data_IF_134011817381
#
_entry.id   IF_134011817381
#
_cell.length_a   1.000
_cell.length_b   1.000
_cell.length_c   1.000
_cell.angle_alpha   90.00
_cell.angle_beta   90.00
_cell.angle_gamma   90.00
#
_symmetry.space_group_name_H-M   'P 1'
#
loop_
_entity.id
_entity.type
_entity.pdbx_description
1 polymer ?
#
# COMPACT_ATOMS: atom_id res chain seq x y z
N UNK A 1 -6.30 17.28 8.79
CA UNK A 1 -6.33 17.68 7.01
C UNK A 1 -5.21 18.79 6.96
N UNK A 2 -4.44 19.32 8.31
CA UNK A 2 -3.20 20.35 7.79
C UNK A 2 -2.39 19.40 7.71
N UNK A 3 -1.79 18.49 8.21
CA UNK A 3 -0.42 18.21 8.13
C UNK A 3 0.19 17.74 6.63
N UNK A 4 -0.84 17.56 5.79
CA UNK A 4 -0.22 17.20 4.42
C UNK A 4 -0.07 18.26 3.77
N UNK A 5 -1.00 19.56 3.75
CA UNK A 5 -0.70 20.91 2.93
C UNK A 5 0.29 21.55 3.34
N UNK A 6 1.06 21.68 4.80
CA UNK A 6 2.03 22.38 4.83
C UNK A 6 3.22 22.21 4.18
N UNK A 7 3.41 20.61 3.88
CA UNK A 7 4.03 19.93 2.96
C UNK A 7 4.17 19.85 1.60
N UNK A 8 3.13 19.88 0.86
CA UNK A 8 2.87 20.32 -0.52
C UNK A 8 2.84 21.62 -0.61
N UNK A 9 3.28 21.61 -2.08
CA UNK A 9 3.77 22.71 -2.81
C UNK A 9 1.83 23.35 -2.78
N UNK A 10 1.73 24.90 -3.38
CA UNK A 10 0.53 25.36 -3.49
C UNK A 10 -0.64 24.72 -4.31
N UNK A 11 0.37 24.11 -5.72
CA UNK A 11 -0.74 23.58 -6.54
C UNK A 11 -0.88 22.36 -6.16
N UNK A 12 0.07 21.28 -5.30
CA UNK A 12 -0.63 20.16 -4.88
C UNK A 12 -1.04 19.58 -3.97
N UNK A 13 -1.92 21.19 -2.64
CA UNK A 13 -2.38 21.79 -1.86
C UNK A 13 -3.93 22.03 -2.21
N UNK A 14 -3.77 22.31 -4.00
CA UNK A 14 -5.01 22.67 -4.18
C UNK A 14 -6.06 21.63 -4.68
N UNK A 15 -4.95 20.81 -5.39
CA UNK A 15 -5.35 19.35 -5.56
C UNK A 15 -6.06 18.43 -4.24
N UNK A 16 -5.31 18.16 -3.47
CA UNK A 16 -5.24 18.06 -2.01
C UNK A 16 -6.66 18.53 -1.60
N UNK A 17 -6.98 19.63 -1.48
CA UNK A 17 -8.05 19.83 -0.98
C UNK A 17 -9.52 19.74 -1.90
N UNK A 18 -9.21 19.56 -3.32
CA UNK A 18 -10.15 19.33 -4.18
C UNK A 18 -10.55 17.69 -3.86
N UNK A 19 -9.51 16.93 -4.01
CA UNK A 19 -9.38 15.27 -3.15
C UNK A 19 -10.27 15.58 -2.36
N UNK A 20 -9.93 15.91 -0.93
CA UNK A 20 -10.79 15.85 0.36
C UNK A 20 -12.17 16.14 0.05
N UNK A 21 -12.80 17.27 -0.63
CA UNK A 21 -14.00 17.37 -0.88
C UNK A 21 -14.77 16.26 -1.53
N UNK A 22 -14.42 15.62 -3.00
CA UNK A 22 -14.66 14.88 -3.67
C UNK A 22 -15.02 13.44 -2.53
N UNK A 23 -13.95 13.01 -1.36
CA UNK A 23 -13.85 11.98 -0.78
C UNK A 23 -15.06 12.17 0.36
N UNK A 24 -16.32 12.10 -0.11
CA UNK A 24 -17.57 12.42 0.24
C UNK A 24 -17.60 11.77 1.39
N UNK A 25 -17.05 9.61 1.13
CA UNK A 25 -16.79 8.63 2.17
C UNK A 25 -15.84 8.65 2.99
N UNK A 26 -14.90 9.74 3.39
CA UNK A 26 -13.75 9.73 3.77
C UNK A 26 -13.32 8.53 3.86
N UNK A 27 -12.68 7.57 2.80
CA UNK A 27 -11.98 6.85 2.28
C UNK A 27 -10.97 7.00 1.70
N UNK A 28 -10.54 7.97 1.53
CA UNK A 28 -9.24 8.63 1.07
C UNK A 28 -8.92 8.15 -0.54
N UNK A 29 -10.11 7.99 -1.21
CA UNK A 29 -9.67 7.35 -2.05
C UNK A 29 -10.66 7.70 -3.31
N UNK A 30 -10.67 7.72 -4.62
CA UNK A 30 -11.62 8.86 -5.69
C UNK A 30 -11.91 7.29 -6.63
N UNK A 31 -12.89 7.43 -7.37
CA UNK A 31 -13.39 6.81 -8.42
C UNK A 31 -14.19 7.25 -9.50
N UNK A 32 -14.52 7.04 -10.73
CA UNK A 32 -15.70 7.25 -11.48
C UNK A 32 -15.77 8.63 -11.63
N UNK A 33 -17.26 8.67 -10.79
CA UNK A 33 -17.74 10.26 -10.91
C UNK A 33 -17.06 11.15 -10.11
N UNK A 34 -16.77 10.87 -8.43
CA UNK A 34 -15.58 11.36 -8.34
C UNK A 34 -14.31 11.72 -8.39
N UNK A 35 -13.86 10.98 -9.36
CA UNK A 35 -12.64 11.74 -9.73
C UNK A 35 -12.94 12.75 -11.32
N UNK A 36 -13.82 12.29 -11.94
CA UNK A 36 -14.31 13.13 -13.24
C UNK A 36 -15.00 14.80 -12.72
N UNK A 37 -15.15 14.66 -10.88
CA UNK A 37 -15.85 15.53 -10.33
C UNK A 37 -14.71 16.39 -9.83
N UNK A 38 -13.64 15.89 -9.21
CA UNK A 38 -12.53 16.48 -9.24
C UNK A 38 -11.49 17.23 -10.11
N UNK A 39 -11.60 16.22 -11.13
CA UNK A 39 -11.00 17.38 -12.15
C UNK A 39 -11.84 17.70 -12.88
N UNK A 40 -12.94 18.05 -12.92
CA UNK A 40 -13.94 19.01 -13.25
C UNK A 40 -13.95 20.41 -12.79
N UNK A 41 -13.97 19.99 -11.25
CA UNK A 41 -13.46 21.52 -9.81
C UNK A 41 -11.55 21.68 -10.61
N UNK A 42 -11.23 21.03 -10.97
CA UNK A 42 -9.34 21.71 -11.32
C UNK A 42 -9.78 22.47 -12.93
N UNK A 43 -10.51 21.82 -14.05
CA UNK A 43 -10.23 22.16 -14.94
C UNK A 43 -12.01 22.99 -15.52
N UNK A 44 -11.67 23.75 -16.29
CA UNK A 44 -12.87 24.79 -16.76
C UNK A 44 -13.44 24.07 -18.60
N UNK A 45 -13.07 22.52 -18.85
CA UNK A 45 -13.49 22.50 -19.98
C UNK A 45 -14.04 20.82 -19.87
N UNK A 46 -15.13 20.14 -19.86
CA UNK A 46 -15.47 18.70 -19.70
C UNK A 46 -15.50 17.47 -20.41
N UNK A 47 -14.67 18.54 -21.63
CA UNK A 47 -14.21 17.35 -22.82
C UNK A 47 -12.86 16.97 -22.34
N UNK A 48 -11.99 17.67 -21.70
CA UNK A 48 -10.39 17.68 -21.04
C UNK A 48 -10.76 16.50 -20.19
N UNK A 49 -11.75 16.53 -19.25
CA UNK A 49 -11.78 15.92 -18.04
C UNK A 49 -12.25 14.24 -18.30
N UNK A 50 -12.83 14.16 -19.37
CA UNK A 50 -13.19 12.63 -19.82
C UNK A 50 -11.77 12.07 -20.06
N UNK A 51 -11.01 13.12 -20.82
CA UNK A 51 -9.37 12.55 -21.39
C UNK A 51 -8.58 12.08 -20.65
N UNK A 52 -8.80 12.58 -19.15
CA UNK A 52 -7.86 12.78 -17.89
C UNK A 52 -8.00 11.81 -17.17
N UNK A 53 -9.59 11.58 -16.97
CA UNK A 53 -10.08 10.47 -16.37
C UNK A 53 -9.64 9.38 -17.39
N UNK A 54 -9.79 9.33 -18.15
CA UNK A 54 -9.55 7.67 -19.26
C UNK A 54 -7.98 7.64 -19.09
N UNK A 55 -7.21 8.62 -19.03
CA UNK A 55 -5.75 8.56 -18.74
C UNK A 55 -5.65 8.15 -17.53
N UNK A 56 -5.87 8.24 -16.26
CA UNK A 56 -5.96 7.92 -15.05
C UNK A 56 -6.17 6.64 -14.82
N UNK A 57 -7.57 6.50 -15.19
CA UNK A 57 -8.29 5.08 -15.34
C UNK A 57 -7.38 3.71 -15.93
N UNK A 58 -6.94 4.04 -17.16
CA UNK A 58 -6.38 3.67 -17.76
C UNK A 58 -4.76 3.26 -17.41
N UNK A 59 -4.30 4.22 -16.59
CA UNK A 59 -3.07 3.87 -15.91
C UNK A 59 -3.04 3.30 -14.39
N UNK A 60 -4.15 3.20 -13.53
CA UNK A 60 -4.34 2.38 -12.56
C UNK A 60 -4.90 0.87 -12.79
N UNK A 61 -5.77 1.00 -13.68
CA UNK A 61 -6.71 -0.13 -13.99
C UNK A 61 -8.14 0.26 -13.82
N UNK A 62 -9.13 -0.39 -14.75
CA UNK A 62 -10.34 -0.14 -14.63
C UNK A 62 -11.30 -0.34 -13.94
N UNK A 63 -11.78 0.70 -13.12
CA UNK A 63 -12.22 0.18 -11.50
C UNK A 63 -11.70 0.36 -10.66
N UNK A 64 -10.34 0.15 -10.68
CA UNK A 64 -9.54 0.78 -9.40
C UNK A 64 -9.87 1.90 -8.57
N UNK A 65 -9.99 2.23 -7.24
CA UNK A 65 -9.74 3.25 -6.09
C UNK A 65 -8.53 4.02 -6.11
N UNK A 66 -9.02 5.11 -6.46
CA UNK A 66 -7.23 5.83 -6.53
C UNK A 66 -7.06 6.59 -5.75
N UNK A 67 -5.82 6.33 -4.28
CA UNK A 67 -5.45 7.36 -3.89
C UNK A 67 -5.07 8.61 -4.14
N UNK A 68 -4.75 9.91 -2.61
CA UNK A 68 -4.15 11.14 -3.46
C UNK A 68 -2.56 10.55 -4.37
N UNK A 69 -1.73 9.96 -3.70
CA UNK A 69 -0.11 9.25 -4.43
C UNK A 69 -0.35 9.57 -5.91
N UNK A 70 -1.92 8.46 -6.46
CA UNK A 70 -1.71 8.28 -7.37
C UNK A 70 -2.21 9.30 -8.55
N UNK A 71 -2.95 10.10 -8.10
CA UNK A 71 -3.37 11.27 -8.58
C UNK A 71 -2.26 12.15 -8.38
N UNK A 72 -1.22 12.49 -7.55
CA UNK A 72 -0.22 12.86 -7.76
C UNK A 72 1.18 12.63 -8.86
N UNK A 73 0.83 11.03 -8.84
CA UNK A 73 1.77 10.73 -9.51
C UNK A 73 1.45 10.74 -11.33
N UNK A 74 0.10 10.87 -11.56
CA UNK A 74 -0.15 11.50 -13.00
C UNK A 74 -0.08 12.75 -13.04
N UNK A 75 -0.45 13.37 -11.73
CA UNK A 75 -0.10 14.96 -12.08
C UNK A 75 1.34 15.30 -12.68
N UNK A 76 2.19 14.73 -12.21
CA UNK A 76 3.56 14.79 -12.38
C UNK A 76 3.87 14.24 -13.56
N UNK A 77 3.64 12.80 -14.18
CA UNK A 77 3.60 12.40 -15.26
C UNK A 77 3.13 13.31 -16.98
N UNK A 78 2.03 14.07 -16.41
CA UNK A 78 1.89 15.15 -17.35
C UNK A 78 2.69 16.34 -17.35
N UNK A 79 2.94 16.88 -16.47
CA UNK A 79 3.77 17.99 -16.58
C UNK A 79 5.02 17.83 -16.58
N UNK A 80 5.91 16.70 -17.06
CA UNK A 80 6.99 16.50 -17.48
C UNK A 80 6.64 15.72 -19.02
N UNK A 81 5.85 15.40 -19.47
CA UNK A 81 5.03 14.96 -20.87
C UNK A 81 4.81 15.94 -21.76
N UNK A 82 4.50 17.08 -21.10
CA UNK A 82 4.21 18.48 -21.70
C UNK A 82 5.74 19.76 -21.65
N UNK A 83 6.73 18.89 -21.18
CA UNK A 83 8.36 19.91 -21.39
C UNK A 83 8.69 19.25 -22.49
N UNK A 84 8.64 17.80 -22.88
CA UNK A 84 9.39 17.23 -23.85
C UNK A 84 8.79 17.78 -25.19
N UNK A 85 7.35 17.57 -25.30
CA UNK A 85 6.49 17.78 -26.57
C UNK A 85 6.26 19.48 -26.84
N UNK A 86 6.75 20.57 -27.33
CA UNK A 86 6.35 21.55 -27.75
C UNK A 86 5.57 22.07 -28.76
N UNK A 87 4.58 21.23 -28.73
CA UNK A 87 3.74 20.39 -29.67
C UNK A 87 2.09 20.11 -29.23
N UNK A 88 1.59 21.27 -28.36
CA UNK A 88 0.20 21.30 -28.21
C UNK A 88 -0.31 22.15 -27.79
N UNK A 89 -0.18 23.80 -27.97
CA UNK A 89 -0.45 24.78 -27.42
C UNK A 89 -1.71 25.34 -26.56
N UNK A 90 -2.49 23.85 -26.42
CA UNK A 90 -4.07 23.73 -26.31
C UNK A 90 -4.06 23.21 -24.69
N UNK A 91 -3.17 22.64 -23.99
CA UNK A 91 -3.19 22.31 -22.64
C UNK A 91 -2.55 23.35 -21.78
N UNK A 92 -1.39 24.03 -22.19
CA UNK A 92 -0.54 25.36 -21.43
C UNK A 92 -1.72 26.39 -21.26
N UNK A 93 -3.04 26.60 -22.18
CA UNK A 93 -4.01 27.85 -21.46
C UNK A 93 -4.92 26.99 -20.50
N UNK A 94 -5.42 25.92 -20.49
CA UNK A 94 -5.76 25.33 -19.61
C UNK A 94 -5.71 24.99 -18.22
N UNK A 95 -4.22 24.43 -18.03
CA UNK A 95 -3.66 24.60 -16.55
C UNK A 95 -3.12 25.76 -16.43
N UNK A 96 -2.76 26.85 -16.89
CA UNK A 96 -2.69 28.28 -16.59
C UNK A 96 -3.26 28.87 -15.40
N UNK A 97 -4.18 28.69 -16.51
CA UNK A 97 -5.55 28.90 -15.56
C UNK A 97 -5.95 28.49 -14.29
N UNK A 98 -5.42 27.20 -13.64
CA UNK A 98 -5.68 26.21 -12.58
C UNK A 98 -4.47 27.78 -12.01
N UNK A 99 -3.68 28.08 -12.00
CA UNK A 99 -2.34 28.46 -11.06
C UNK A 99 -2.06 29.77 -11.44
N UNK A 100 -3.11 30.56 -11.66
CA UNK A 100 -2.99 32.22 -11.12
C UNK A 100 -2.87 32.60 -9.21
N UNK A 101 -2.02 33.21 -9.23
CA UNK A 101 -1.20 33.07 -8.07
C UNK A 101 -2.30 33.69 -6.53
N UNK A 102 -1.76 33.54 -5.20
CA UNK A 102 -1.98 34.18 -4.20
C UNK A 102 -3.06 34.13 -3.19
N UNK A 103 -3.80 32.75 -3.39
CA UNK A 103 -4.55 32.05 -2.38
C UNK A 103 -3.57 30.91 -1.65
N UNK A 104 -3.29 31.11 -0.40
CA UNK A 104 -2.81 29.84 0.42
C UNK A 104 -4.16 28.46 0.38
N UNK A 105 -4.12 27.54 0.09
CA UNK A 105 -5.44 26.86 -0.17
C UNK A 105 -6.14 25.92 1.43
N UNK A 106 -7.00 27.33 1.56
CA UNK A 106 -7.63 26.93 2.97
C UNK A 106 -8.59 26.31 2.48
N UNK A 107 -9.14 25.44 3.52
CA UNK A 107 -10.18 24.31 3.22
C UNK A 107 -11.48 25.28 3.44
N UNK A 108 -12.64 25.31 2.60
CA UNK A 108 -13.97 26.43 3.18
C UNK A 108 -14.37 25.98 4.23
N UNK A 109 -14.48 27.23 5.05
CA UNK A 109 -15.12 26.65 6.60
C UNK A 109 -16.59 26.74 6.24
N UNK A 110 -17.27 26.52 5.42
CA UNK A 110 -18.85 25.99 5.22
C UNK A 110 -18.51 24.53 5.09
N UNK A 111 -17.51 23.99 5.11
CA UNK A 111 -17.00 22.32 3.93
C UNK A 111 -16.58 21.82 5.17
N UNK A 112 -15.64 22.90 6.14
CA UNK A 112 -15.38 22.05 7.77
C UNK A 112 -16.22 21.46 8.46
N UNK A 113 -17.73 22.97 8.81
CA UNK A 113 -18.36 22.93 9.27
C UNK A 113 -19.22 21.14 9.05
N UNK A 114 -19.11 21.28 7.23
CA UNK A 114 -20.25 20.19 6.98
C UNK A 114 -19.53 18.52 7.51
N UNK A 115 -18.02 18.32 7.56
CA UNK A 115 -17.45 17.31 8.14
C UNK A 115 -17.26 17.10 9.18
N UNK A 116 -17.71 18.02 10.28
CA UNK A 116 -17.53 18.54 11.49
C UNK A 116 -18.36 18.11 12.21
N UNK A 117 -20.06 18.50 11.79
CA UNK A 117 -21.18 17.70 12.02
C UNK A 117 -21.80 16.41 11.74
N UNK A 118 -20.88 15.94 10.10
CA UNK A 118 -21.17 14.62 9.89
C UNK A 118 -20.00 13.38 10.51
N UNK A 119 -18.84 13.52 10.89
CA UNK A 119 -18.32 13.02 11.86
C UNK A 119 -19.00 12.75 13.30
N UNK A 120 -19.38 14.15 13.86
CA UNK A 120 -20.04 14.43 15.47
C UNK A 120 -21.02 13.05 15.06
N UNK A 121 -22.22 12.61 13.86
CA UNK A 121 -23.05 11.76 14.08
C UNK A 121 -22.33 9.87 13.49
N UNK A 122 -21.14 10.26 13.44
CA UNK A 122 -20.79 8.73 12.88
C UNK A 122 -19.96 8.23 14.02
N UNK A 123 -20.36 6.73 13.73
CA UNK A 123 -19.96 5.43 15.26
C UNK A 123 -18.49 5.68 15.36
N UNK A 124 -18.05 5.64 16.31
CA UNK A 124 -16.72 5.65 16.84
C UNK A 124 -15.81 4.85 15.77
N UNK A 125 -16.01 3.50 15.44
CA UNK A 125 -15.54 2.54 14.59
C UNK A 125 -15.37 3.29 13.24
N UNK A 126 -16.41 3.64 12.54
CA UNK A 126 -16.51 4.56 10.89
C UNK A 126 -15.18 5.27 11.52
N UNK A 127 -15.58 6.22 12.29
CA UNK A 127 -14.82 7.57 12.48
C UNK A 127 -12.95 7.21 12.78
N UNK A 128 -13.05 5.83 13.19
CA UNK A 128 -11.45 5.34 13.14
C UNK A 128 -11.19 4.52 11.69
N UNK A 129 -11.86 4.23 11.00
CA UNK A 129 -11.57 3.60 9.83
C UNK A 129 -11.26 4.63 9.13
N UNK A 130 -11.95 5.53 9.02
CA UNK A 130 -11.66 7.02 8.03
C UNK A 130 -10.50 7.88 8.59
N UNK A 131 -10.58 7.58 10.04
CA UNK A 131 -8.60 8.24 10.23
C UNK A 131 -7.42 7.66 9.88
N UNK A 132 -7.38 6.39 9.65
CA UNK A 132 -6.81 5.23 9.15
C UNK A 132 -6.30 5.97 7.35
N UNK A 133 -7.56 5.74 6.90
CA UNK A 133 -7.80 6.10 5.56
C UNK A 133 -6.74 7.24 5.01
N UNK A 134 -7.12 8.11 5.82
CA UNK A 134 -6.43 9.78 5.78
C UNK A 134 -5.04 9.34 6.01
N UNK A 135 -4.77 9.01 7.12
CA UNK A 135 -3.05 8.83 7.63
C UNK A 135 -2.56 7.62 6.57
N UNK A 136 -2.91 6.69 5.97
CA UNK A 136 -2.81 5.80 4.87
C UNK A 136 -2.16 7.01 3.78
N UNK A 137 -3.12 7.49 3.04
CA UNK A 137 -2.97 8.66 2.01
C UNK A 137 -1.94 9.69 2.77
N UNK A 138 -1.29 9.76 3.76
CA UNK A 138 -0.52 10.86 4.04
C UNK A 138 0.64 9.96 3.97
N UNK A 139 1.01 8.87 4.57
CA UNK A 139 2.27 8.02 4.80
C UNK A 139 2.41 8.14 3.14
N UNK A 140 1.35 7.04 1.52
CA UNK A 140 1.51 6.79 0.79
C UNK A 140 2.22 8.79 -0.06
N UNK A 141 1.71 9.54 0.43
CA UNK A 141 1.83 11.09 -0.33
C UNK A 141 3.24 11.45 0.10
N UNK A 142 3.75 10.82 1.32
CA UNK A 142 4.98 11.47 2.12
C UNK A 142 5.56 10.60 1.67
N UNK A 143 6.06 9.70 0.98
CA UNK A 143 6.66 8.42 0.46
C UNK A 143 6.90 8.74 -1.14
N UNK A 144 5.98 9.03 -1.64
CA UNK A 144 6.08 9.20 -3.11
C UNK A 144 7.05 10.29 -3.13
N UNK A 145 6.84 11.61 -1.80
CA UNK A 145 7.67 12.85 -2.25
C UNK A 145 9.20 12.18 -2.11
N UNK A 146 9.37 11.61 -1.28
CA UNK A 146 10.68 10.80 -0.70
C UNK A 146 10.86 10.70 -2.30
N UNK A 147 10.00 9.41 -2.51
CA UNK A 147 10.62 8.51 -4.15
C UNK A 147 10.79 10.21 -5.32
N UNK A 148 10.10 11.18 -5.14
CA UNK A 148 10.48 12.16 -6.64
C UNK A 148 11.79 12.87 -5.57
N UNK A 149 12.13 13.23 -4.56
CA UNK A 149 13.60 14.05 -4.33
C UNK A 149 14.41 12.72 -4.27
N UNK A 150 14.65 11.46 -3.75
CA UNK A 150 15.60 10.49 -4.43
C UNK A 150 15.75 10.87 -5.67
N UNK A 151 14.92 10.52 -6.85
CA UNK A 151 14.78 10.95 -8.25
C UNK A 151 15.33 11.96 -8.60
N UNK A 152 14.83 13.09 -7.41
CA UNK A 152 15.77 14.40 -8.78
C UNK A 152 17.05 14.21 -8.11
N UNK A 153 17.76 14.07 -6.70
CA UNK A 153 18.83 13.64 -6.55
C UNK A 153 20.04 12.90 -7.22
N UNK A 154 19.10 11.81 -7.74
CA UNK A 154 19.68 10.98 -8.46
C UNK A 154 19.83 11.60 -10.36
N UNK A 155 19.00 12.35 -10.39
CA UNK A 155 19.09 12.56 -11.85
C UNK A 155 19.55 14.14 -12.18
N UNK A 156 19.00 14.86 -10.72
CA UNK A 156 19.95 16.46 -11.04
C UNK A 156 21.47 16.52 -10.79
N UNK A 157 22.47 15.29 -10.20
CA UNK A 157 23.45 14.67 -10.07
C UNK A 157 23.54 14.16 -11.71
N UNK A 158 24.32 15.04 -12.61
CA UNK A 158 24.52 14.72 -13.82
C UNK A 158 25.73 13.40 -13.59
N UNK A 159 25.08 12.31 -14.24
CA UNK A 159 26.06 11.26 -14.11
C UNK A 159 26.07 10.03 -12.77
N UNK A 160 24.93 9.91 -12.09
CA UNK A 160 25.15 8.66 -11.27
C UNK A 160 25.19 7.54 -12.03
N UNK A 161 26.26 6.78 -12.15
CA UNK A 161 26.66 5.41 -12.92
C UNK A 161 25.63 4.57 -12.57
N UNK A 162 25.06 3.07 -13.26
CA UNK A 162 24.42 2.31 -12.74
C UNK A 162 24.54 1.78 -11.43
N UNK A 163 26.07 2.00 -11.07
CA UNK A 163 26.74 1.78 -9.27
C UNK A 163 25.91 2.35 -8.66
N UNK A 164 25.42 3.57 -8.84
CA UNK A 164 24.58 4.64 -7.55
C UNK A 164 23.34 4.24 -7.45
N UNK A 165 22.27 3.93 -8.89
CA UNK A 165 21.28 3.78 -8.52
C UNK A 165 20.95 2.06 -7.35
N UNK A 166 21.84 1.06 -7.70
CA UNK A 166 22.46 -0.15 -7.27
C UNK A 166 22.76 0.19 -5.47
N UNK A 167 23.44 1.40 -5.21
CA UNK A 167 23.41 1.39 -3.84
C UNK A 167 22.11 1.80 -3.25
N UNK A 168 21.49 2.76 -4.02
CA UNK A 168 20.25 2.97 -3.60
C UNK A 168 19.17 2.26 -3.19
N UNK A 169 18.73 1.22 -4.25
CA UNK A 169 18.58 0.08 -4.40
C UNK A 169 18.65 -0.94 -2.85
N UNK A 170 19.86 -1.31 -2.74
CA UNK A 170 20.77 -1.89 -1.52
C UNK A 170 19.96 -1.78 -0.37
N UNK A 171 20.14 -0.12 -0.31
CA UNK A 171 20.27 0.35 0.87
C UNK A 171 18.18 0.38 1.43
N UNK A 172 17.78 0.66 -0.07
CA UNK A 172 15.65 0.51 0.39
C UNK A 172 15.87 -1.08 0.77
N UNK A 173 16.10 -1.98 0.06
CA UNK A 173 15.74 -3.49 0.28
C UNK A 173 16.86 -3.97 1.64
N UNK A 174 17.81 -3.06 2.70
CA UNK A 174 17.68 -3.04 3.67
C UNK A 174 16.99 -2.31 5.14
N UNK A 175 16.30 -1.27 4.32
CA UNK A 175 15.23 -1.17 4.77
C UNK A 175 13.76 -2.05 5.48
N UNK A 176 13.29 -2.62 3.67
CA UNK A 176 12.49 -3.62 3.73
C UNK A 176 12.79 -4.51 4.70
N UNK A 177 14.09 -5.16 4.87
CA UNK A 177 14.18 -6.45 5.77
C UNK A 177 14.25 -5.56 6.90
N UNK A 178 14.42 -4.64 7.25
CA UNK A 178 14.04 -4.50 9.10
C UNK A 178 13.11 -4.09 9.57
N UNK A 179 12.24 -4.16 8.42
CA UNK A 179 10.32 -3.81 8.81
C UNK A 179 9.66 -4.61 8.69
N UNK A 180 10.51 -5.93 7.79
CA UNK A 180 9.40 -7.08 8.19
C UNK A 180 10.17 -8.37 9.10
N UNK A 181 8.71 -8.44 9.77
CA UNK A 181 8.67 -9.86 10.62
C UNK A 181 9.89 -11.34 10.35
N UNK A 182 10.06 -11.92 10.96
CA UNK A 182 11.04 -13.15 10.69
C UNK A 182 10.02 -13.92 9.11
N UNK A 183 8.67 -14.44 9.72
CA UNK A 183 7.46 -14.57 9.00
C UNK A 183 7.74 -14.30 7.28
N UNK A 184 7.26 -12.85 7.08
CA UNK A 184 7.37 -11.73 6.42
C UNK A 184 8.19 -11.78 5.42
N UNK A 185 9.61 -11.76 5.84
CA UNK A 185 10.68 -11.84 5.48
C UNK A 185 11.30 -13.63 4.75
N UNK A 186 10.45 -14.61 5.30
CA UNK A 186 10.38 -15.38 4.89
C UNK A 186 9.88 -15.59 3.10
N UNK A 187 8.66 -14.92 3.47
CA UNK A 187 7.80 -14.96 2.02
C UNK A 187 8.11 -13.93 0.84
N UNK A 188 9.13 -13.06 1.55
CA UNK A 188 9.85 -11.84 0.96
C UNK A 188 10.73 -12.78 0.57
N UNK A 189 11.40 -13.27 0.81
CA UNK A 189 12.30 -13.83 -0.27
C UNK A 189 12.33 -15.07 -1.19
N UNK A 190 10.94 -15.66 -1.26
CA UNK A 190 10.69 -16.60 -1.80
C UNK A 190 9.89 -15.58 -3.03
N UNK A 191 8.93 -14.74 -2.67
CA UNK A 191 8.14 -13.80 -3.66
C UNK A 191 9.15 -13.07 -4.71
N UNK A 192 10.25 -12.52 -3.77
CA UNK A 192 11.21 -11.37 -4.63
C UNK A 192 11.85 -12.18 -5.76
N UNK A 193 12.14 -13.82 -5.40
CA UNK A 193 12.87 -14.43 -6.19
C UNK A 193 11.94 -14.79 -7.59
N UNK A 194 10.55 -14.46 -7.51
CA UNK A 194 9.79 -14.62 -8.88
C UNK A 194 9.36 -13.12 -9.11
N UNK A 195 9.66 -12.35 -8.80
CA UNK A 195 9.91 -11.15 -9.03
C UNK A 195 10.26 -10.55 -10.35
N UNK A 196 10.03 -10.62 -11.74
CA UNK A 196 10.76 -10.31 -12.81
C UNK A 196 10.91 -9.10 -13.42
N UNK A 197 10.67 -8.30 -12.39
CA UNK A 197 10.83 -6.80 -12.81
C UNK A 197 11.48 -6.04 -11.38
N UNK A 198 11.66 -6.97 -10.36
CA UNK A 198 11.91 -6.81 -9.12
C UNK A 198 11.64 -5.28 -8.71
N UNK A 199 10.00 -5.42 -8.84
CA UNK A 199 10.32 -4.01 -8.19
C UNK A 199 9.19 -4.04 -6.99
N UNK A 200 8.30 -4.94 -6.65
CA UNK A 200 7.53 -5.23 -5.40
C UNK A 200 6.28 -4.90 -5.59
N UNK A 201 6.17 -5.46 -7.48
CA UNK A 201 4.79 -5.63 -7.59
C UNK A 201 4.59 -6.84 -8.18
N UNK A 202 3.71 -7.75 -8.30
CA UNK A 202 3.42 -8.96 -8.36
C UNK A 202 2.26 -9.58 -9.37
N UNK A 203 2.34 -10.38 -10.43
CA UNK A 203 1.58 -10.41 -11.25
C UNK A 203 0.91 -12.42 -10.59
N UNK A 204 -0.54 -12.10 -11.13
CA UNK A 204 -0.92 -13.52 -10.67
C UNK A 204 0.11 -14.98 -11.07
N UNK A 205 0.48 -14.71 -11.87
CA UNK A 205 2.06 -15.92 -12.10
C UNK A 205 2.66 -15.55 -11.22
N UNK A 206 3.53 -14.97 -10.72
CA UNK A 206 4.49 -14.77 -10.18
C UNK A 206 4.34 -15.02 -8.40
N UNK A 207 3.26 -14.65 -8.14
CA UNK A 207 2.41 -15.29 -6.91
C UNK A 207 2.69 -16.82 -6.64
N UNK A 208 1.95 -17.35 -7.87
CA UNK A 208 1.56 -18.61 -7.97
C UNK A 208 2.86 -19.32 -8.05
N UNK A 209 4.04 -18.78 -8.70
CA UNK A 209 5.23 -19.51 -8.68
C UNK A 209 5.69 -19.39 -7.43
N UNK A 210 5.78 -18.42 -6.54
CA UNK A 210 6.38 -18.20 -5.66
C UNK A 210 5.42 -19.27 -4.47
N UNK A 211 4.33 -19.67 -4.64
CA UNK A 211 3.66 -21.02 -3.57
C UNK A 211 4.00 -21.76 -4.22
N UNK A 212 4.22 -22.40 -5.33
CA UNK A 212 4.41 -23.43 -5.80
C UNK A 212 6.25 -23.59 -5.66
N UNK A 213 6.77 -22.72 -5.05
CA UNK A 213 8.25 -22.65 -4.73
C UNK A 213 8.15 -22.89 -3.08
N UNK A 214 7.26 -22.52 -1.91
CA UNK A 214 7.50 -22.78 -1.09
C UNK A 214 6.68 -24.33 -0.83
N UNK A 215 5.53 -25.41 -1.49
CA UNK A 215 5.23 -26.22 -1.06
C UNK A 215 6.62 -27.12 -1.48
N UNK A 216 7.49 -27.07 -2.72
CA UNK A 216 8.76 -27.91 -2.91
C UNK A 216 9.27 -27.70 -2.05
N UNK A 217 9.86 -26.46 -0.94
CA UNK A 217 10.83 -26.13 -0.23
C UNK A 217 9.86 -26.91 1.01
N UNK A 218 8.83 -27.41 1.52
CA UNK A 218 8.14 -28.11 2.49
C UNK A 218 8.24 -29.77 2.19
N UNK A 219 8.49 -30.34 1.19
CA UNK A 219 8.67 -31.54 0.56
C UNK A 219 7.12 -31.94 0.45
N UNK A 220 6.36 -30.86 0.98
CA UNK A 220 4.54 -31.92 0.66
C UNK A 220 4.48 -32.09 -0.92
N UNK A 221 5.59 -32.61 -1.70
CA UNK A 221 5.63 -33.48 -2.44
C UNK A 221 5.77 -34.32 -2.33
N UNK A 222 6.25 -34.55 -1.35
CA UNK A 222 6.88 -36.19 -0.92
C UNK A 222 5.69 -37.35 -1.34
N UNK A 223 5.84 -38.44 -1.54
CA UNK A 223 5.55 -39.66 -1.79
C UNK A 223 4.26 -40.25 -1.12
N UNK A 224 4.17 -39.59 0.03
CA UNK A 224 3.07 -40.06 0.81
C UNK A 224 1.89 -39.19 0.72
N UNK A 225 1.53 -38.23 0.24
CA UNK A 225 0.37 -36.85 -0.25
C UNK A 225 -0.86 -37.70 -1.16
N UNK A 226 -1.86 -38.22 -1.08
CA UNK A 226 -2.51 -38.56 -1.87
C UNK A 226 -2.73 -37.58 -2.89
N UNK A 227 -3.22 -38.11 -4.20
CA UNK A 227 -3.32 -37.29 -5.71
C UNK A 227 -4.56 -36.69 -4.99
N UNK A 228 -5.26 -36.88 -4.83
CA UNK A 228 -6.48 -36.35 -4.00
C UNK A 228 -6.27 -34.86 -3.01
N UNK A 229 -5.35 -35.17 -2.13
CA UNK A 229 -4.78 -34.26 -1.44
C UNK A 229 -3.93 -33.24 -2.32
N UNK A 230 -3.53 -33.36 -3.11
CA UNK A 230 -2.86 -32.81 -3.68
C UNK A 230 -3.51 -31.51 -4.76
N UNK A 231 -4.45 -32.45 -5.28
CA UNK A 231 -5.87 -31.91 -6.28
C UNK A 231 -6.46 -30.55 -5.24
N UNK A 232 -6.56 -31.27 -3.97
CA UNK A 232 -7.67 -30.05 -3.46
C UNK A 232 -6.59 -28.88 -3.16
N UNK A 233 -5.66 -28.95 -2.42
CA UNK A 233 -4.25 -28.06 -2.42
C UNK A 233 -4.46 -26.83 -3.25
N UNK A 234 -3.98 -27.62 -4.96
CA UNK A 234 -3.88 -26.80 -5.81
C UNK A 234 -5.50 -26.09 -6.50
N UNK A 235 -6.75 -26.69 -6.01
CA UNK A 235 -7.65 -25.95 -6.16
C UNK A 235 -7.96 -24.57 -5.08
N UNK A 236 -7.25 -24.89 -3.88
CA UNK A 236 -8.06 -24.28 -2.98
C UNK A 236 -6.59 -22.68 -3.11
N UNK A 237 -5.30 -22.83 -3.39
CA UNK A 237 -4.58 -22.15 -3.82
C UNK A 237 -4.89 -21.06 -4.79
N UNK A 238 -5.74 -21.99 -5.88
CA UNK A 238 -5.88 -21.19 -7.40
C UNK A 238 -6.78 -20.16 -7.17
N UNK A 239 -8.06 -20.40 -6.39
CA UNK A 239 -9.29 -20.02 -5.00
C UNK A 239 -8.59 -19.15 -4.89
N UNK A 240 -7.46 -18.86 -3.79
CA UNK A 240 -7.06 -17.69 -3.09
C UNK A 240 -6.32 -16.84 -3.76
N UNK A 241 -5.42 -17.05 -4.71
CA UNK A 241 -4.62 -16.40 -5.78
C UNK A 241 -5.72 -15.37 -6.18
N UNK A 242 -6.56 -15.84 -7.35
CA UNK A 242 -7.85 -15.54 -7.69
C UNK A 242 -8.18 -14.20 -6.87
N UNK A 243 -8.89 -14.75 -5.47
CA UNK A 243 -9.23 -13.80 -4.69
C UNK A 243 -8.64 -12.66 -3.95
N UNK A 244 -7.11 -12.66 -3.89
CA UNK A 244 -6.22 -12.05 -3.59
C UNK A 244 -5.80 -10.96 -4.74
N UNK A 245 -6.51 -11.15 -6.55
CA UNK A 245 -5.98 -10.90 -7.81
C UNK A 245 -7.79 -9.72 -7.32
N UNK A 246 -8.87 -10.17 -7.20
CA UNK A 246 -9.99 -9.12 -7.64
C UNK A 246 -10.70 -8.47 -8.73
N UNK A 247 -9.64 -8.93 -9.80
CA UNK A 247 -9.86 -7.60 -11.46
C UNK A 247 -8.63 -7.16 -11.18
N UNK A 248 -7.83 -7.07 -10.10
CA UNK A 248 -6.70 -6.05 -10.19
C UNK A 248 -5.28 -6.67 -11.41
N UNK A 249 -4.45 -6.57 -12.08
CA UNK A 249 -3.75 -7.07 -13.03
C UNK A 249 -2.00 -7.02 -12.15
N UNK A 250 -2.10 -6.68 -11.12
CA UNK A 250 -0.80 -6.69 -10.21
C UNK A 250 -1.03 -6.35 -9.12
N UNK A 251 -0.28 -7.35 -7.58
CA UNK A 251 -1.01 -6.82 -6.32
C UNK A 251 0.71 -6.24 -5.88
N UNK A 252 0.89 -5.58 -4.78
CA UNK A 252 2.34 -5.43 -3.87
C UNK A 252 2.60 -6.18 -2.74
N UNK A 253 3.83 -5.91 -2.45
CA UNK A 253 4.29 -6.80 -1.62
C UNK A 253 3.35 -6.51 -0.03
N UNK A 254 2.83 -5.25 0.56
CA UNK A 254 1.82 -5.46 1.21
C UNK A 254 0.55 -5.77 1.31
N UNK A 255 0.54 -6.28 0.17
CA UNK A 255 -1.45 -6.26 -0.23
C UNK A 255 -1.28 -8.33 -0.46
N UNK A 256 -0.07 -8.26 -0.34
CA UNK A 256 0.00 -10.11 -0.53
C UNK A 256 0.63 -10.73 1.29
N UNK A 257 1.67 -9.68 1.77
CA UNK A 257 1.50 -10.11 2.70
C UNK A 257 0.36 -9.98 4.02
N UNK A 258 -0.32 -8.74 3.79
CA UNK A 258 -1.55 -8.91 4.46
C UNK A 258 -2.80 -9.97 3.85
N UNK A 259 -2.88 -10.09 2.73
CA UNK A 259 -3.12 -11.67 2.50
C UNK A 259 -2.85 -12.49 3.39
N UNK A 260 -1.90 -12.79 3.50
CA UNK A 260 -1.14 -13.96 4.39
C UNK A 260 -1.57 -13.76 5.55
N UNK A 261 -1.59 -12.48 6.36
CA UNK A 261 -1.57 -12.62 7.95
C UNK A 261 -3.54 -12.55 8.46
N UNK A 262 -4.22 -12.97 7.00
CA UNK A 262 -5.53 -12.85 7.01
C UNK A 262 -6.26 -14.53 7.16
N UNK A 263 -5.23 -15.21 6.47
CA UNK A 263 -5.21 -16.70 6.56
C UNK A 263 -5.13 -17.03 7.66
N UNK A 264 -5.92 -17.75 8.41
CA UNK A 264 -5.45 -18.78 9.74
C UNK A 264 -4.81 -19.65 9.37
N UNK A 265 -3.97 -19.98 10.25
CA UNK A 265 -2.71 -20.81 10.47
C UNK A 265 -3.03 -22.04 10.00
N UNK A 266 -4.49 -23.26 10.53
CA UNK A 266 -4.76 -24.33 10.33
C UNK A 266 -5.05 -24.14 8.76
N UNK A 267 -5.86 -23.23 8.22
CA UNK A 267 -6.33 -22.76 6.46
C UNK A 267 -4.70 -23.23 5.87
N UNK A 268 -3.77 -21.96 6.06
CA UNK A 268 -2.30 -22.27 5.82
C UNK A 268 -1.40 -23.93 5.54
N UNK A 269 -1.54 -24.36 6.67
CA UNK A 269 -1.23 -26.03 7.07
C UNK A 269 -2.28 -26.66 6.08
N UNK A 270 -2.99 -26.94 5.79
CA UNK A 270 -3.83 -27.14 4.86
C UNK A 270 -3.58 -27.60 3.69
N UNK A 271 -3.55 -25.99 2.97
CA UNK A 271 -2.87 -25.67 1.97
C UNK A 271 -1.56 -25.71 1.44
N UNK A 272 -0.79 -26.77 2.65
CA UNK A 272 0.69 -26.58 2.06
C UNK A 272 1.61 -25.50 2.50
N UNK A 273 0.94 -24.10 2.72
CA UNK A 273 1.44 -23.04 2.81
C UNK A 273 2.23 -22.84 4.14
N UNK A 274 2.88 -23.56 4.84
CA UNK A 274 3.99 -23.60 5.75
C UNK A 274 5.57 -22.93 5.36
N UNK A 275 6.10 -22.40 6.06
CA UNK A 275 7.29 -21.71 6.02
C UNK A 275 7.86 -22.68 6.77
N UNK A 276 8.80 -23.04 6.10
CA UNK A 276 10.37 -24.07 6.45
C UNK A 276 10.97 -23.23 7.40
N UNK A 277 11.10 -24.08 8.77
CA UNK A 277 12.31 -23.27 10.20
C UNK A 277 13.71 -23.38 8.84
N UNK A 278 14.34 -23.99 7.92
CA UNK A 278 15.35 -23.54 7.19
C UNK A 278 15.12 -22.79 6.25
N UNK A 279 14.14 -22.22 5.89
CA UNK A 279 13.51 -20.97 4.99
C UNK A 279 13.82 -20.41 5.94
N UNK A 280 12.65 -20.38 7.23
CA UNK A 280 13.04 -18.67 8.39
C UNK A 280 14.49 -18.67 8.64
N UNK A 281 15.16 -19.42 8.97
CA UNK A 281 16.62 -18.97 9.77
C UNK A 281 17.19 -18.88 8.43
N UNK A 282 17.45 -19.31 7.46
CA UNK A 282 18.29 -18.48 6.36
C UNK A 282 17.69 -17.19 6.14
N UNK A 283 16.75 -16.79 5.94
CA UNK A 283 15.99 -15.41 5.44
C UNK A 283 16.24 -14.62 6.88
N UNK A 284 16.28 -14.82 7.75
CA UNK A 284 16.70 -13.68 9.06
C UNK A 284 18.43 -13.54 9.10
N UNK A 285 19.03 -14.20 8.26
CA UNK A 285 20.33 -14.50 8.56
C UNK A 285 20.76 -14.04 7.12
N UNK A 286 20.46 -14.02 6.11
CA UNK A 286 20.78 -13.51 4.62
C UNK A 286 20.53 -12.10 5.05
N UNK A 287 21.64 -11.27 4.51
CA UNK A 287 21.24 -9.59 4.11
C UNK A 287 20.62 -9.97 2.46
N UNK A 288 19.86 -9.16 2.20
CA UNK A 288 19.12 -8.87 1.05
C UNK A 288 19.55 -8.81 -0.34
N UNK A 289 21.01 -8.51 -0.51
CA UNK A 289 22.35 -8.62 -1.60
C UNK A 289 22.67 -9.82 -1.63
N UNK A 290 22.75 -10.73 -0.77
CA UNK A 290 22.65 -12.36 -1.05
C UNK A 290 21.37 -13.07 -1.07
N UNK A 291 20.43 -12.76 -0.51
CA UNK A 291 19.05 -13.14 -1.30
C UNK A 291 18.51 -13.02 -2.75
N UNK A 292 18.93 -11.96 -2.91
CA UNK A 292 18.48 -11.35 -4.37
C UNK A 292 19.61 -11.19 -5.34
N UNK A 293 21.26 -11.60 -4.62
CA UNK A 293 22.00 -11.57 -5.90
C UNK A 293 21.70 -11.72 -7.19
N UNK A 294 20.95 -13.05 -7.81
CA UNK A 294 20.55 -12.92 -9.26
C UNK A 294 19.62 -11.87 -9.53
N UNK A 295 18.74 -11.03 -9.03
CA UNK A 295 17.81 -10.35 -9.32
C UNK A 295 18.24 -8.76 -9.54
N UNK A 296 19.23 -8.54 -8.49
CA UNK A 296 20.14 -7.49 -8.45
C UNK A 296 21.16 -7.17 -9.54
N UNK A 297 21.80 -8.92 -10.08
CA UNK A 297 22.59 -8.86 -11.23
C UNK A 297 22.17 -8.35 -12.43
N UNK A 298 20.41 -9.28 -12.60
CA UNK A 298 19.27 -9.09 -13.65
C UNK A 298 19.27 -7.38 -13.74
N UNK A 299 19.09 -6.74 -12.66
CA UNK A 299 18.34 -4.84 -13.18
C UNK A 299 19.56 -4.34 -12.67
N UNK A 300 21.00 -5.01 -12.55
CA UNK A 300 22.27 -3.76 -12.88
C UNK A 300 22.42 -3.80 -14.02
N UNK A 301 22.22 -5.07 -15.12
CA UNK A 301 22.19 -5.22 -16.54
C UNK A 301 21.40 -4.18 -17.19
N UNK A 302 20.36 -3.71 -16.84
CA UNK A 302 19.53 -2.86 -17.16
C UNK A 302 18.96 -1.46 -16.98
N UNK A 303 19.46 -0.60 -16.99
CA UNK A 303 19.58 1.11 -16.54
C UNK A 303 17.61 1.09 -16.20
N UNK A 304 16.87 0.56 -17.06
CA UNK A 304 15.24 1.10 -16.90
C UNK A 304 15.04 0.24 -16.28
N UNK A 305 15.01 -1.24 -15.86
CA UNK A 305 14.64 -1.76 -14.81
C UNK A 305 15.53 -1.37 -13.69
N UNK A 306 16.63 -0.78 -13.44
CA UNK A 306 17.36 -0.36 -12.38
C UNK A 306 16.49 0.63 -11.82
N UNK A 307 16.13 1.19 -12.43
CA UNK A 307 15.10 2.40 -12.10
C UNK A 307 14.18 2.14 -11.44
N UNK A 308 13.15 1.22 -12.25
CA UNK A 308 12.01 1.00 -11.65
C UNK A 308 12.14 -0.07 -10.92
N UNK A 309 12.92 -0.53 -10.39
CA UNK A 309 13.17 -1.71 -9.12
C UNK A 309 13.56 -0.43 -7.76
N UNK A 310 13.99 0.50 -8.05
CA UNK A 310 14.27 1.65 -6.71
C UNK A 310 12.72 2.14 -6.84
N UNK A 311 12.28 2.18 -7.87
CA UNK A 311 11.03 3.41 -7.80
C UNK A 311 9.77 2.06 -7.27
N UNK A 312 9.46 1.02 -7.08
CA UNK A 312 9.06 -0.09 -7.21
C UNK A 312 8.98 -0.55 -5.49
N UNK A 313 10.43 -0.50 -4.85
CA UNK A 313 10.53 -0.47 -3.62
C UNK A 313 10.75 0.51 -2.55
N UNK A 314 10.85 1.72 -3.24
CA UNK A 314 10.34 3.32 -2.38
C UNK A 314 8.66 2.72 -1.96
N UNK A 315 7.66 2.80 -2.89
CA UNK A 315 6.50 2.16 -2.99
C UNK A 315 6.41 1.74 -2.04
N UNK A 316 7.03 0.03 -1.73
CA UNK A 316 6.57 -1.30 -0.74
C UNK A 316 6.86 -0.75 0.67
N UNK A 317 7.93 0.09 0.47
CA UNK A 317 8.35 0.79 2.31
C UNK A 317 7.43 1.37 2.89
N UNK A 318 6.64 2.32 2.19
CA UNK A 318 5.27 3.55 1.95
C UNK A 318 4.41 2.48 2.64
N UNK A 319 4.29 1.08 1.76
CA UNK A 319 2.78 0.35 1.47
C UNK A 319 2.87 -0.12 2.66
N UNK A 320 4.03 -1.00 3.42
CA UNK A 320 4.14 -1.34 4.73
C UNK A 320 4.53 -0.18 5.85
N UNK A 321 4.65 0.66 5.54
CA UNK A 321 4.53 1.61 6.55
C UNK A 321 2.77 1.58 7.09
N UNK A 322 2.57 2.02 5.91
CA UNK A 322 0.98 2.55 5.97
C UNK A 322 -0.15 0.87 6.95
N UNK A 323 0.41 0.24 6.47
CA UNK A 323 -0.26 -1.53 6.54
C UNK A 323 0.00 -1.81 8.31
N UNK A 324 0.97 -1.49 8.54
CA UNK A 324 1.93 -1.38 9.99
C UNK A 324 0.91 -0.85 10.95
N UNK A 325 0.55 0.49 10.43
CA UNK A 325 -0.77 1.75 11.03
C UNK A 325 -1.72 0.90 11.07
N UNK A 326 -2.35 0.54 10.43
CA UNK A 326 -4.05 -0.54 10.19
C UNK A 326 -3.67 -1.42 11.57
N UNK A 327 -2.69 -2.61 10.99
CA UNK A 327 -2.81 -3.27 12.20
C UNK A 327 -2.44 -2.76 14.00
N UNK A 328 -1.74 -1.95 13.92
CA UNK A 328 -2.31 -1.28 15.67
C UNK A 328 -3.48 -0.92 16.29
N UNK A 329 -4.72 -1.39 15.47
CA UNK A 329 -6.08 -0.39 15.47
C UNK A 329 -6.13 -1.70 16.10
N UNK A 330 -6.30 -2.46 15.30
CA UNK A 330 -6.90 -3.97 15.24
C UNK A 330 -6.94 -4.62 16.95
N UNK A 331 -5.14 -4.16 17.30
CA UNK A 331 -4.76 -4.72 18.47
C UNK A 331 -5.79 -3.99 19.38
N UNK A 332 -5.74 -2.29 19.61
CA UNK A 332 -6.06 -1.98 20.39
C UNK A 332 -7.78 -1.43 20.82
N UNK A 333 -8.49 -2.01 19.31
CA UNK A 333 -9.83 -2.08 19.38
C UNK A 333 -10.10 -3.46 19.63
N UNK A 334 -9.78 -4.81 19.78
CA UNK A 334 -9.62 -6.08 20.72
C UNK A 334 -9.34 -5.80 21.64
N UNK A 335 -8.92 -4.80 22.47
CA UNK A 335 -8.41 -4.84 24.36
C UNK A 335 -9.82 -3.53 25.08
N UNK A 336 -10.28 -3.06 23.63
CA UNK A 336 -11.42 -2.04 24.35
C UNK A 336 -12.63 -2.72 24.76
N UNK A 337 -12.98 -4.01 24.29
CA UNK A 337 -14.28 -4.93 24.62
C UNK A 337 -13.98 -6.43 25.57
N UNK A 338 -13.29 -6.31 26.20
CA UNK A 338 -13.31 -6.93 27.65
C UNK A 338 -13.21 -6.43 28.86
N UNK A 339 -13.45 -5.13 29.00
CA UNK A 339 -13.63 -3.60 30.02
C UNK A 339 -15.68 -3.43 30.51
N UNK A 340 -16.01 -4.78 30.37
CA UNK A 340 -17.46 -4.32 30.89
C UNK A 340 -18.37 -5.99 31.78
N UNK A 341 -17.44 -7.17 31.77
CA UNK A 341 -18.49 -7.79 32.88
C UNK A 341 -17.38 -8.13 34.46
N UNK A 342 -17.19 -7.21 35.18
CA UNK A 342 -16.95 -7.72 36.25
C UNK A 342 -17.35 -7.03 37.40
N UNK A 343 -18.91 -7.29 37.41
CA UNK A 343 -19.44 -6.63 38.74
C UNK A 343 -20.65 -7.83 39.27
N UNK A 344 -19.44 -8.79 38.89
CA UNK A 344 -20.10 -9.94 39.72
C UNK A 344 -19.62 -11.05 40.89
N UNK A 345 -18.54 -10.97 40.99
CA UNK A 345 -17.37 -11.37 42.03
C UNK A 345 -17.31 -11.20 43.05
N UNK A 346 -17.61 -9.72 43.56
CA UNK A 346 -17.34 -9.24 44.89
C UNK A 346 -17.86 -9.36 46.29
N UNK A 347 -19.61 -10.33 45.45
CA UNK A 347 -20.70 -10.60 46.89
C UNK A 347 -20.13 -11.96 47.48
N UNK A 348 -19.44 -12.76 46.59
CA UNK A 348 -19.23 -14.28 46.84
C UNK A 348 -17.77 -15.01 47.91
N UNK A 349 -17.37 -13.64 47.73
CA UNK A 349 -16.02 -13.12 48.73
C UNK A 349 -16.47 -12.30 49.83
N UNK A 350 -17.63 -11.61 50.26
CA UNK A 350 -17.64 -11.05 51.73
C UNK A 350 -19.00 -12.08 52.14
N UNK A 351 -19.46 -13.02 51.24
CA UNK A 351 -20.74 -13.93 51.76
C UNK A 351 -19.68 -15.18 52.36
N UNK A 352 -18.38 -15.43 51.78
CA UNK A 352 -17.18 -16.88 52.36
C UNK A 352 -16.55 -15.89 53.80
N UNK A 353 -16.21 -14.70 54.53
CA UNK A 353 -15.73 -14.25 55.19
C UNK A 353 -16.64 -14.10 56.24
N UNK A 354 -17.77 -13.67 56.24
CA UNK A 354 -18.77 -13.80 57.34
C UNK A 354 -19.26 -15.20 58.06
N UNK A 355 -19.03 -15.83 57.26
CA UNK A 355 -19.53 -17.86 57.68
C UNK A 355 -18.41 -18.30 58.65
N UNK A 356 -16.82 -17.75 58.68
CA UNK A 356 -15.93 -18.23 59.39
C UNK A 356 -15.68 -17.42 60.91
N UNK A 357 -16.53 -16.58 61.06
CA UNK A 357 -16.55 -15.71 62.21
C UNK A 357 -17.28 -16.57 63.04
N UNK A 358 -18.21 -16.86 63.14
CA UNK A 358 -19.44 -17.03 64.11
C UNK A 358 -19.64 -19.28 64.24
N UNK A 359 -18.60 -19.90 64.36
CA UNK A 359 -18.21 -21.26 64.73
C UNK A 359 -17.53 -21.32 65.68
#
# INVERSE_FOLDING_TARGET
CEAIVVTLSPQEARLWNAFVQEDVHLRATVKGQSLRSLLQRCSGSAAQVETWAAAIEKRAGAGEELDFADVLDWFAAEREVNSLLSLQHSWRSGFSSFFDADKTPKMDPKRMAELRSRCAFWPPSRLLEAVHAYQRALILTCCWRCQRKVVDLLVGANAMSSSGFLRGLRALLGCVHMELPPLELALWSVLGLQNGRFDGAYTPSEVFAAIDALTRLNGTGSDNDTEELRFLRAECQERWVDELFLGRPVVTLADVLEWWRQIPSECRVAAGLTIPATLLQRSCQQQPEDMFRLQLRQVASDGTKTRGALFGHVRVIAELAAASTELLVVAGSSDSDDSESDKGDEDMADMLQRGLRTA
#
